data_IF_954618633292
#
_entry.id   IF_954618633292
#
_cell.length_a   1.000
_cell.length_b   1.000
_cell.length_c   1.000
_cell.angle_alpha   90.00
_cell.angle_beta   90.00
_cell.angle_gamma   90.00
#
_symmetry.space_group_name_H-M   'P 1'
#
loop_
_entity.id
_entity.type
_entity.pdbx_description
1 polymer ?
#
# COMPACT_ATOMS: atom_id res chain seq x y z
N UNK A 1 -25.15 78.51 -2.52
CA UNK A 1 -25.71 77.21 -1.87
C UNK A 1 -25.92 75.81 -3.06
N UNK A 2 -25.66 76.16 -4.31
CA UNK A 2 -26.12 74.82 -4.69
C UNK A 2 -24.55 74.29 -5.14
N UNK A 3 -23.59 74.20 -4.94
CA UNK A 3 -22.76 73.71 -5.00
C UNK A 3 -21.97 72.54 -3.90
N UNK A 4 -22.56 73.03 -2.98
CA UNK A 4 -22.68 71.44 -1.41
C UNK A 4 -23.44 70.55 -1.95
N UNK A 5 -24.87 70.60 -2.32
CA UNK A 5 -25.26 69.77 -2.36
C UNK A 5 -25.36 68.68 -4.11
N UNK A 6 -24.67 69.23 -4.92
CA UNK A 6 -23.62 68.66 -5.73
C UNK A 6 -22.49 67.66 -5.27
N UNK A 7 -22.00 68.00 -4.68
CA UNK A 7 -20.58 67.15 -3.94
C UNK A 7 -21.33 66.70 -2.84
N UNK A 8 -22.42 66.71 -2.13
CA UNK A 8 -22.67 65.82 -1.08
C UNK A 8 -23.05 64.49 -1.75
N UNK A 9 -24.41 65.00 -3.06
CA UNK A 9 -24.96 63.94 -3.91
C UNK A 9 -23.67 63.01 -4.32
N UNK A 10 -22.50 63.75 -4.57
CA UNK A 10 -21.66 63.02 -5.63
C UNK A 10 -20.96 61.73 -4.74
N UNK A 11 -20.91 62.18 -3.48
CA UNK A 11 -19.80 61.73 -2.43
C UNK A 11 -20.55 60.47 -1.65
N UNK A 12 -22.14 60.71 -1.59
CA UNK A 12 -22.48 59.83 -1.01
C UNK A 12 -23.31 58.52 -2.16
N UNK A 13 -22.89 58.92 -3.14
CA UNK A 13 -23.22 57.76 -4.57
C UNK A 13 -21.65 56.90 -4.66
N UNK A 14 -20.84 57.64 -4.44
CA UNK A 14 -19.37 56.90 -4.52
C UNK A 14 -19.26 56.27 -3.06
N UNK A 15 -20.09 56.52 -2.10
CA UNK A 15 -19.24 55.55 -0.73
C UNK A 15 -19.89 54.20 -0.57
N UNK A 16 -21.13 54.31 -1.01
CA UNK A 16 -21.93 53.09 -1.37
C UNK A 16 -21.52 52.30 -2.25
N UNK A 17 -21.12 52.51 -3.73
CA UNK A 17 -20.15 51.63 -4.61
C UNK A 17 -18.68 51.37 -3.79
N UNK A 18 -18.35 52.28 -3.22
CA UNK A 18 -16.90 51.67 -2.57
C UNK A 18 -17.40 50.64 -1.22
N UNK A 19 -18.40 51.12 -0.85
CA UNK A 19 -18.96 49.66 0.40
C UNK A 19 -19.00 48.43 -0.08
N UNK A 20 -19.69 48.30 -1.63
CA UNK A 20 -20.26 47.21 -1.87
C UNK A 20 -18.65 46.19 -2.49
N UNK A 21 -17.77 47.25 -3.49
CA UNK A 21 -16.40 46.72 -3.60
C UNK A 21 -15.92 46.32 -2.50
N UNK A 22 -15.49 47.05 -1.02
CA UNK A 22 -15.01 46.09 -0.06
C UNK A 22 -15.96 45.22 0.27
N UNK A 23 -17.38 45.03 0.35
CA UNK A 23 -18.05 44.04 0.87
C UNK A 23 -17.47 42.62 -0.20
N UNK A 24 -17.16 43.08 -1.02
CA UNK A 24 -16.77 41.87 -2.77
C UNK A 24 -15.35 41.38 -2.25
N UNK A 25 -14.96 42.55 -2.08
CA UNK A 25 -13.09 42.08 -1.51
C UNK A 25 -13.34 40.89 -0.06
N UNK A 26 -14.00 41.35 0.56
CA UNK A 26 -14.57 40.53 1.76
C UNK A 26 -15.24 39.24 1.66
N UNK A 27 -16.06 39.18 0.83
CA UNK A 27 -16.51 38.22 0.10
C UNK A 27 -15.46 36.59 -0.34
N UNK A 28 -14.69 37.21 -1.03
CA UNK A 28 -13.30 36.91 -1.95
C UNK A 28 -12.80 36.23 -1.43
N UNK A 29 -11.85 37.22 0.20
CA UNK A 29 -11.15 36.79 1.15
C UNK A 29 -11.72 35.61 1.53
N UNK A 30 -12.94 35.69 1.94
CA UNK A 30 -13.49 34.60 2.78
C UNK A 30 -13.71 32.87 2.11
N UNK A 31 -13.97 33.72 0.72
CA UNK A 31 -14.49 32.50 -0.02
C UNK A 31 -12.69 31.87 -0.13
N UNK A 32 -12.09 32.63 -0.48
CA UNK A 32 -10.57 31.91 -0.77
C UNK A 32 -10.37 31.46 1.00
N UNK A 33 -10.33 32.06 1.88
CA UNK A 33 -10.23 31.35 3.30
C UNK A 33 -11.31 29.98 3.21
N UNK A 34 -12.22 30.02 2.87
CA UNK A 34 -13.34 28.47 2.74
C UNK A 34 -12.68 27.26 1.57
N UNK A 35 -12.03 28.09 0.92
CA UNK A 35 -11.47 27.03 -0.48
C UNK A 35 -10.29 26.30 0.13
N UNK A 36 -9.15 27.06 0.56
CA UNK A 36 -7.97 26.73 1.57
C UNK A 36 -8.11 25.98 2.82
N UNK A 37 -9.56 26.17 3.57
CA UNK A 37 -9.63 25.27 4.40
C UNK A 37 -10.08 24.22 3.92
N UNK A 38 -11.12 24.03 3.30
CA UNK A 38 -11.36 22.94 2.37
C UNK A 38 -10.30 21.95 2.19
N UNK A 39 -9.43 22.64 1.22
CA UNK A 39 -7.79 21.74 0.52
C UNK A 39 -7.25 21.50 1.88
N UNK A 40 -7.23 22.30 2.68
CA UNK A 40 -6.18 21.50 3.64
C UNK A 40 -6.59 20.51 5.08
N UNK A 41 -7.95 19.99 4.69
CA UNK A 41 -8.84 19.14 5.10
C UNK A 41 -9.09 17.88 4.09
N UNK A 42 -9.28 18.15 3.07
CA UNK A 42 -9.16 17.17 1.93
C UNK A 42 -8.57 16.20 1.62
N UNK A 43 -6.94 17.33 1.16
CA UNK A 43 -5.79 16.70 0.60
C UNK A 43 -5.60 15.20 1.70
N UNK A 44 -5.34 15.08 3.24
CA UNK A 44 -5.18 14.32 3.90
C UNK A 44 -6.31 12.86 3.97
N UNK A 45 -7.67 13.77 3.85
CA UNK A 45 -8.78 12.56 3.70
C UNK A 45 -8.26 11.62 2.47
N UNK A 46 -8.42 12.57 1.35
CA UNK A 46 -7.66 11.78 0.36
C UNK A 46 -6.90 10.85 0.20
N UNK A 47 -5.93 10.92 0.98
CA UNK A 47 -4.98 10.19 1.07
C UNK A 47 -5.06 9.10 2.01
N UNK A 48 -5.82 9.27 3.02
CA UNK A 48 -6.48 7.94 3.58
C UNK A 48 -7.24 6.88 3.16
N UNK A 49 -8.09 7.56 2.38
CA UNK A 49 -9.19 7.07 1.78
C UNK A 49 -8.57 6.17 0.39
N UNK A 50 -7.59 6.86 -0.41
CA UNK A 50 -6.78 6.10 -1.14
C UNK A 50 -5.56 4.95 -0.77
N UNK A 51 -5.20 5.05 0.29
CA UNK A 51 -4.45 4.35 0.99
C UNK A 51 -5.09 3.17 1.20
N UNK A 52 -6.60 3.19 1.80
CA UNK A 52 -7.76 2.07 2.28
C UNK A 52 -7.78 1.05 0.83
N UNK A 53 -8.26 1.98 0.34
CA UNK A 53 -8.62 1.78 -1.33
C UNK A 53 -6.90 0.39 -2.04
N UNK A 54 -6.10 1.34 -1.72
CA UNK A 54 -4.94 0.71 -1.90
C UNK A 54 -4.79 -0.92 -1.61
N UNK A 55 -5.16 -0.79 0.07
CA UNK A 55 -4.74 -1.87 0.69
C UNK A 55 -6.12 -2.78 0.18
N UNK A 56 -7.05 -2.16 0.17
CA UNK A 56 -8.14 -3.12 -0.71
C UNK A 56 -8.14 -3.72 -1.76
N UNK A 57 -7.68 -3.20 -2.86
CA UNK A 57 -7.41 -3.58 -4.06
C UNK A 57 -6.44 -4.39 -4.07
N UNK A 58 -4.97 -4.91 -3.25
CA UNK A 58 -4.31 -5.74 -3.18
C UNK A 58 -4.62 -7.05 -2.39
N UNK A 59 -5.77 -6.95 -1.44
CA UNK A 59 -5.97 -7.48 -0.67
C UNK A 59 -6.91 -8.41 -1.80
N UNK A 60 -7.80 -7.82 -2.65
CA UNK A 60 -8.41 -8.41 -3.81
C UNK A 60 -7.46 -8.66 -4.67
N UNK A 61 -6.54 -8.86 -5.22
CA UNK A 61 -6.05 -9.07 -6.26
C UNK A 61 -5.39 -9.86 -5.79
N UNK A 62 -4.58 -10.26 -4.68
CA UNK A 62 -4.17 -11.33 -4.05
C UNK A 62 -4.85 -12.36 -3.69
N UNK A 63 -6.24 -12.40 -3.77
CA UNK A 63 -7.41 -13.61 -3.56
C UNK A 63 -7.61 -13.77 -4.90
N UNK A 64 -7.68 -13.33 -5.57
CA UNK A 64 -7.54 -13.00 -7.55
C UNK A 64 -6.64 -14.25 -7.63
N UNK A 65 -5.42 -13.65 -7.49
CA UNK A 65 -4.24 -14.62 -7.91
C UNK A 65 -4.52 -15.97 -7.21
N UNK A 66 -4.94 -15.83 -5.90
CA UNK A 66 -5.14 -16.85 -5.07
C UNK A 66 -5.69 -17.98 -6.04
N UNK A 67 -6.99 -17.54 -6.26
CA UNK A 67 -8.19 -18.14 -6.81
C UNK A 67 -8.33 -18.77 -8.25
N UNK A 68 -7.65 -17.45 -9.29
CA UNK A 68 -7.66 -17.83 -10.60
C UNK A 68 -6.44 -17.72 -11.10
N UNK A 69 -5.75 -18.44 -12.34
CA UNK A 69 -4.45 -18.76 -12.92
C UNK A 69 -4.66 -17.03 -13.77
N UNK A 70 -5.01 -16.30 -13.60
CA UNK A 70 -4.70 -14.69 -14.20
C UNK A 70 -4.88 -13.67 -13.57
N UNK A 71 -3.50 -12.82 -13.31
CA UNK A 71 -3.59 -12.02 -13.72
C UNK A 71 -1.46 -11.46 -13.05
N UNK A 72 -0.98 -11.97 -12.92
CA UNK A 72 -0.01 -12.06 -12.01
C UNK A 72 1.05 -10.86 -12.50
N UNK A 73 0.61 -10.15 -13.94
CA UNK A 73 1.50 -8.92 -13.92
C UNK A 73 0.73 -7.79 -13.56
N UNK A 74 -0.69 -7.56 -13.34
CA UNK A 74 -1.28 -6.56 -12.35
C UNK A 74 -0.61 -6.91 -11.08
N UNK A 75 -0.59 -8.13 -10.47
CA UNK A 75 -0.26 -8.22 -9.00
C UNK A 75 0.67 -7.78 -8.86
N UNK A 76 2.13 -7.70 -9.52
CA UNK A 76 3.23 -7.55 -9.43
C UNK A 76 3.57 -6.00 -9.21
N UNK A 77 2.88 -5.32 -10.62
CA UNK A 77 2.75 -3.75 -10.79
C UNK A 77 2.38 -3.30 -9.26
N UNK A 78 0.71 -3.92 -8.87
CA UNK A 78 0.59 -2.85 -7.80
C UNK A 78 1.09 -3.24 -6.72
N UNK A 79 1.85 -4.63 -6.44
CA UNK A 79 2.27 -4.07 -5.42
C UNK A 79 3.92 -3.79 -5.52
N UNK A 80 4.12 -3.68 -6.27
CA UNK A 80 5.57 -2.54 -6.85
C UNK A 80 5.27 -1.40 -6.51
N UNK A 81 4.41 -0.66 -6.70
CA UNK A 81 3.71 0.67 -6.07
C UNK A 81 3.56 0.72 -5.39
N UNK A 82 3.18 -0.25 -4.03
CA UNK A 82 2.71 -0.14 -2.55
C UNK A 82 3.97 -0.38 -1.96
N UNK A 83 5.33 -1.20 -2.34
CA UNK A 83 6.89 -0.90 -1.82
C UNK A 83 7.21 0.19 -2.41
N UNK A 84 7.21 1.14 -3.60
CA UNK A 84 7.55 2.31 -3.78
C UNK A 84 7.26 3.38 -2.69
N UNK A 85 5.90 3.46 -2.32
CA UNK A 85 5.53 3.66 -1.29
C UNK A 85 6.13 3.97 0.26
N UNK A 86 6.30 2.88 0.51
CA UNK A 86 6.57 1.73 1.68
C UNK A 86 7.47 0.79 1.70
N UNK A 87 9.25 1.30 1.17
CA UNK A 87 9.90 0.31 1.04
C UNK A 87 10.35 -0.99 1.77
N UNK A 88 10.23 -0.59 3.26
CA UNK A 88 10.43 -1.16 4.29
C UNK A 88 9.00 -1.86 4.99
N UNK A 89 8.02 -1.88 4.64
CA UNK A 89 6.83 -2.84 4.86
C UNK A 89 7.55 -4.59 4.36
N UNK A 90 7.51 -5.14 5.46
CA UNK A 90 7.93 -6.96 5.04
C UNK A 90 6.92 -7.45 4.48
N UNK A 91 5.53 -6.95 5.02
CA UNK A 91 4.44 -7.82 4.70
C UNK A 91 4.46 -7.99 3.02
N UNK A 92 4.32 -6.76 2.64
CA UNK A 92 4.38 -5.95 1.06
C UNK A 92 5.52 -6.73 0.56
N UNK A 93 6.91 -7.21 0.61
CA UNK A 93 8.16 -8.04 0.31
C UNK A 93 7.58 -9.63 0.42
N UNK A 94 6.76 -9.98 1.62
CA UNK A 94 6.50 -11.27 1.29
C UNK A 94 5.41 -11.65 0.68
N UNK A 95 4.25 -10.51 0.58
CA UNK A 95 3.16 -11.07 -1.06
C UNK A 95 3.56 -11.08 -1.94
N UNK A 96 4.33 -10.16 -2.53
CA UNK A 96 5.13 -10.21 -3.25
C UNK A 96 5.47 -11.12 -3.94
N UNK A 97 6.26 -12.08 -2.89
CA UNK A 97 7.00 -12.73 -2.98
C UNK A 97 6.36 -14.21 -3.44
N UNK A 98 5.33 -14.07 -2.44
CA UNK A 98 3.87 -14.96 -2.76
C UNK A 98 3.37 -15.32 -4.16
N UNK A 99 3.19 -13.70 -4.67
CA UNK A 99 2.54 -13.72 -6.17
C UNK A 99 3.87 -14.25 -7.13
N UNK A 100 4.82 -14.16 -7.13
CA UNK A 100 6.22 -14.90 -7.76
C UNK A 100 6.30 -16.09 -8.11
N UNK A 101 5.50 -16.73 -6.34
CA UNK A 101 6.21 -18.39 -6.03
C UNK A 101 4.65 -18.72 -7.21
N UNK A 102 3.67 -18.16 -7.11
CA UNK A 102 2.44 -19.14 -7.69
C UNK A 102 2.93 -18.62 -9.50
N UNK A 103 3.53 -17.15 -9.85
CA UNK A 103 4.39 -17.69 -11.35
C UNK A 103 5.07 -18.74 -11.50
N UNK A 104 5.53 -19.21 -10.65
CA UNK A 104 6.77 -20.10 -10.94
C UNK A 104 8.28 -19.65 -10.79
N UNK A 105 8.18 -18.43 -10.55
CA UNK A 105 9.67 -17.24 -10.75
C UNK A 105 10.46 -17.61 -9.08
N UNK A 106 10.94 -18.51 -8.96
CA UNK A 106 11.35 -18.96 -7.43
C UNK A 106 12.78 -17.79 -7.47
N UNK A 107 13.35 -17.33 -8.55
CA UNK A 107 14.73 -16.85 -8.01
C UNK A 107 14.16 -15.06 -7.49
N UNK A 108 13.13 -14.90 -8.05
CA UNK A 108 12.55 -13.43 -7.87
C UNK A 108 11.83 -13.89 -6.42
N UNK A 109 10.85 -14.99 -5.97
CA UNK A 109 10.29 -15.46 -5.19
C UNK A 109 11.17 -15.07 -3.62
N UNK A 110 12.13 -16.18 -3.71
CA UNK A 110 13.45 -16.10 -2.67
C UNK A 110 14.23 -14.51 -2.90
N UNK A 111 14.21 -13.93 -3.76
CA UNK A 111 14.70 -12.33 -3.54
C UNK A 111 13.77 -11.38 -2.75
N UNK A 112 12.48 -11.54 -2.77
CA UNK A 112 11.46 -11.05 -2.35
C UNK A 112 11.26 -11.47 -0.61
N UNK A 113 11.80 -12.77 -0.46
CA UNK A 113 10.79 -13.34 1.05
C UNK A 113 12.59 -12.92 1.98
N UNK A 114 13.84 -12.61 1.00
CA UNK A 114 14.93 -12.54 1.85
C UNK A 114 14.65 -10.45 1.95
N UNK A 115 14.21 -10.03 1.19
CA UNK A 115 13.85 -8.55 1.56
C UNK A 115 12.90 -8.05 2.78
N UNK A 116 11.62 -8.96 2.82
CA UNK A 116 10.69 -9.27 3.56
C UNK A 116 11.58 -9.57 5.01
N UNK A 117 12.58 -10.63 4.72
CA UNK A 117 13.59 -10.52 6.49
C UNK A 117 14.42 -9.31 6.76
N UNK A 118 14.79 -9.09 5.66
CA UNK A 118 15.28 -7.14 6.30
C UNK A 118 15.01 -6.42 6.66
N UNK A 119 13.80 -6.36 6.32
CA UNK A 119 13.06 -5.50 7.12
C UNK A 119 12.03 -5.61 8.23
N UNK A 120 11.84 -6.51 8.05
CA UNK A 120 11.82 -7.82 9.38
C UNK A 120 11.87 -8.87 9.83
N UNK A 121 13.04 -9.30 11.27
CA UNK A 121 13.57 -10.38 11.26
C UNK A 121 12.37 -11.26 11.97
N UNK A 122 11.47 -10.63 12.83
CA UNK A 122 10.76 -11.67 13.08
C UNK A 122 9.54 -12.21 12.79
N UNK A 123 9.37 -11.67 11.49
CA UNK A 123 8.56 -12.17 10.55
C UNK A 123 8.30 -13.55 9.99
N UNK A 124 8.43 -14.61 10.97
CA UNK A 124 7.84 -16.02 10.57
C UNK A 124 7.58 -16.67 9.01
N UNK A 125 6.44 -15.87 9.30
CA UNK A 125 5.90 -16.09 7.51
C UNK A 125 7.08 -15.93 6.28
N UNK A 126 7.87 -15.23 6.79
CA UNK A 126 8.95 -15.41 5.02
C UNK A 126 9.96 -16.12 5.67
N UNK A 127 9.93 -16.82 6.95
CA UNK A 127 11.20 -18.18 7.02
C UNK A 127 10.56 -18.78 6.31
N UNK A 128 9.43 -19.43 7.18
CA UNK A 128 8.45 -20.54 6.20
C UNK A 128 8.19 -20.67 4.88
N UNK A 129 7.79 -19.23 4.28
CA UNK A 129 7.45 -19.41 2.99
C UNK A 129 9.16 -19.31 2.47
N UNK A 130 9.77 -19.15 2.36
CA UNK A 130 11.24 -19.19 2.08
C UNK A 130 11.79 -20.94 1.81
N UNK A 131 11.29 -21.31 3.45
CA UNK A 131 11.77 -22.33 3.55
C UNK A 131 11.00 -23.57 2.68
N UNK A 132 9.83 -23.14 2.72
CA UNK A 132 9.05 -24.05 1.42
C UNK A 132 9.38 -23.81 0.00
N UNK A 133 9.84 -23.01 -0.44
CA UNK A 133 10.59 -22.42 -2.01
C UNK A 133 12.23 -23.62 -2.03
N UNK A 134 12.72 -23.73 -1.12
CA UNK A 134 13.40 -24.53 -1.23
C UNK A 134 13.39 -25.90 -1.23
N UNK A 135 12.46 -26.44 0.08
CA UNK A 135 11.82 -28.04 -0.45
C UNK A 135 11.51 -27.93 -1.44
N UNK A 136 10.53 -27.11 -2.32
CA UNK A 136 9.80 -27.59 -3.61
C UNK A 136 11.15 -27.53 -4.23
N UNK A 137 11.99 -26.97 -4.76
CA UNK A 137 13.54 -27.33 -5.38
C UNK A 137 14.11 -28.27 -5.07
N UNK A 138 13.94 -29.03 -3.74
CA UNK A 138 14.42 -29.92 -3.51
C UNK A 138 15.79 -29.95 -2.92
N UNK A 139 16.39 -28.78 -2.62
CA UNK A 139 17.21 -28.02 -1.64
C UNK A 139 16.88 -28.10 -0.23
N UNK A 140 17.32 -29.09 0.09
CA UNK A 140 16.73 -29.76 1.51
C UNK A 140 17.55 -28.49 2.50
N UNK A 141 19.17 -29.14 2.64
CA UNK A 141 20.19 -28.03 3.29
C UNK A 141 19.98 -26.55 2.84
N UNK A 142 19.54 -25.61 2.15
CA UNK A 142 19.18 -24.75 1.96
C UNK A 142 18.06 -23.62 2.99
N UNK A 143 17.17 -25.29 2.99
CA UNK A 143 15.82 -24.86 3.51
C UNK A 143 15.78 -24.64 5.25
N UNK A 144 16.89 -25.62 5.60
CA UNK A 144 17.23 -25.71 7.40
C UNK A 144 17.15 -24.61 7.81
N UNK A 145 18.63 -23.75 7.75
CA UNK A 145 18.73 -22.48 8.60
C UNK A 145 17.23 -21.35 8.66
N UNK A 146 16.27 -21.46 7.56
CA UNK A 146 15.19 -20.83 7.60
C UNK A 146 14.32 -21.16 8.60
N UNK A 147 14.17 -23.17 8.35
CA UNK A 147 13.04 -23.44 9.41
C UNK A 147 13.90 -23.35 10.91
N UNK A 148 14.98 -23.30 10.61
CA UNK A 148 15.60 -23.71 12.57
C UNK A 148 15.01 -22.04 12.60
N UNK A 149 14.97 -21.10 12.32
CA UNK A 149 13.92 -20.26 13.29
C UNK A 149 12.68 -19.73 13.32
N UNK A 150 12.35 -20.74 12.55
CA UNK A 150 10.45 -21.39 13.47
C UNK A 150 10.52 -22.49 14.12
N UNK A 151 11.23 -23.50 14.00
CA UNK A 151 11.21 -24.45 15.02
C UNK A 151 12.08 -24.30 15.73
N UNK A 152 11.98 -24.62 17.01
CA UNK A 152 12.30 -24.78 18.16
C UNK A 152 13.29 -26.19 18.07
N UNK A 153 12.73 -27.26 18.05
CA UNK A 153 12.84 -28.54 17.45
C UNK A 153 13.30 -29.28 16.31
N UNK A 154 14.39 -30.14 16.28
CA UNK A 154 14.33 -31.07 15.28
C UNK A 154 13.16 -31.83 14.74
N UNK A 155 12.40 -32.13 15.52
CA UNK A 155 11.22 -33.17 15.62
C UNK A 155 9.82 -31.99 14.86
N UNK A 156 9.87 -30.76 15.65
CA UNK A 156 8.85 -30.58 14.95
C UNK A 156 8.87 -29.81 13.19
N UNK A 157 10.36 -29.41 13.46
CA UNK A 157 10.91 -28.99 11.70
C UNK A 157 11.04 -30.49 10.46
N UNK A 158 11.26 -31.67 11.58
CA UNK A 158 10.99 -33.08 10.42
C UNK A 158 9.72 -33.39 10.02
N UNK A 159 9.03 -33.03 11.39
CA UNK A 159 7.20 -33.40 10.88
C UNK A 159 6.69 -32.33 10.00
N UNK A 160 7.12 -31.06 9.52
CA UNK A 160 6.55 -30.20 8.67
C UNK A 160 7.07 -30.75 7.32
N UNK A 161 8.75 -30.93 7.41
CA UNK A 161 9.34 -31.40 5.76
C UNK A 161 8.32 -32.43 5.41
N UNK A 162 8.56 -33.62 6.31
CA UNK A 162 7.77 -34.77 6.17
C UNK A 162 6.11 -34.68 5.49
N UNK A 163 5.38 -33.73 6.19
CA UNK A 163 4.33 -33.48 6.14
C UNK A 163 4.11 -33.13 4.43
N UNK A 164 5.15 -31.75 4.15
CA UNK A 164 4.98 -31.53 2.51
C UNK A 164 5.54 -32.35 1.64
N UNK A 165 6.78 -33.52 1.90
CA UNK A 165 6.91 -34.58 1.22
C UNK A 165 5.73 -35.45 0.82
N UNK A 166 5.13 -36.18 2.10
CA UNK A 166 3.97 -36.64 2.04
C UNK A 166 2.86 -36.40 1.00
N UNK A 167 2.18 -34.81 1.35
CA UNK A 167 1.36 -33.61 0.62
C UNK A 167 2.12 -33.68 -1.00
N UNK A 168 2.70 -33.78 -1.42
CA UNK A 168 3.53 -34.03 -3.17
C UNK A 168 3.96 -35.10 -3.56
N UNK A 169 3.87 -36.28 -2.94
CA UNK A 169 3.67 -37.59 -3.55
C UNK A 169 2.13 -38.19 -3.79
N UNK A 170 1.01 -37.69 -2.66
CA UNK A 170 -0.34 -37.57 -2.90
C UNK A 170 -1.19 -36.82 -3.74
N UNK A 171 -0.48 -36.21 -4.80
CA UNK A 171 -1.06 -35.73 -5.82
C UNK A 171 -0.38 -36.14 -7.01
N UNK A 172 0.41 -36.94 -7.48
CA UNK A 172 0.70 -38.25 -8.30
C UNK A 172 -0.47 -39.33 -8.43
N UNK A 173 -1.09 -39.91 -7.65
CA UNK A 173 -1.68 -41.18 -7.77
C UNK A 173 -3.33 -40.67 -8.28
#
# INVERSE_FOLDING_TARGET
MFCGLIVAYYTQKWLGSFQTFLGAAWGLCFGMLIIKFLESKRVPLLETIQQKRRFLVVSLITLSTLTMKGDYNRAVTEYKTLISGNPNNAALHNNLGTVYYRNGNYDLTIKEYKKSIQCDEDLIAAYVNIGLVFLKQGNVEDAIPFLRKVFLNEEGMLKYMLTLYNSSQGKNG
#
